data_IF_466013466986
#
_entry.id   IF_466013466986
#
_cell.length_a   1.000
_cell.length_b   1.000
_cell.length_c   1.000
_cell.angle_alpha   90.00
_cell.angle_beta   90.00
_cell.angle_gamma   90.00
#
_symmetry.space_group_name_H-M   'P 1'
#
loop_
_entity.id
_entity.type
_entity.pdbx_description
1 polymer ?
#
# COMPACT_ATOMS: atom_id res chain seq x y z
N UNK A 1 -4.58 9.66 -20.62
CA UNK A 1 -4.76 8.29 -20.26
C UNK A 1 -3.53 8.01 -19.26
N UNK A 2 -3.84 9.17 -18.15
CA UNK A 2 -1.98 9.35 -17.22
C UNK A 2 -1.33 9.50 -16.13
N UNK A 3 -1.88 10.21 -15.31
CA UNK A 3 -1.64 10.74 -14.40
C UNK A 3 -2.14 10.29 -13.24
N UNK A 4 -2.63 9.25 -13.06
CA UNK A 4 -2.70 8.10 -11.75
C UNK A 4 -2.09 7.20 -11.99
N UNK A 5 -0.99 6.57 -13.30
CA UNK A 5 -0.14 5.58 -13.19
C UNK A 5 1.45 5.80 -12.84
N UNK A 6 1.21 6.85 -13.02
CA UNK A 6 2.84 7.32 -12.44
C UNK A 6 2.84 7.57 -10.81
N UNK A 7 2.07 8.95 -10.44
CA UNK A 7 1.41 8.95 -9.23
C UNK A 7 1.72 7.62 -8.44
N UNK A 8 0.94 6.74 -8.74
CA UNK A 8 0.60 5.35 -8.16
C UNK A 8 2.10 4.12 -7.96
N UNK A 9 2.78 4.24 -8.95
CA UNK A 9 4.14 3.73 -8.93
C UNK A 9 5.33 4.66 -8.25
N UNK A 10 4.89 5.36 -7.90
CA UNK A 10 5.81 6.58 -6.70
C UNK A 10 5.56 6.07 -5.56
N UNK A 11 4.24 6.00 -5.44
CA UNK A 11 3.52 5.45 -3.76
C UNK A 11 4.13 4.41 -3.46
N UNK A 12 3.86 3.09 -4.51
CA UNK A 12 4.16 1.72 -4.58
C UNK A 12 5.85 2.10 -4.07
N UNK A 13 6.47 2.48 -5.08
CA UNK A 13 8.05 2.29 -4.73
C UNK A 13 8.81 2.78 -3.05
N UNK A 14 7.70 3.80 -3.01
CA UNK A 14 7.84 4.44 -1.26
C UNK A 14 7.22 3.87 -0.23
N UNK A 15 6.35 2.78 -0.08
CA UNK A 15 5.80 2.07 0.53
C UNK A 15 6.58 1.03 0.76
N UNK A 16 7.38 0.40 -0.43
CA UNK A 16 8.52 -0.54 -0.55
C UNK A 16 9.49 -0.30 -0.14
N UNK A 17 9.81 0.79 0.15
CA UNK A 17 11.33 1.09 0.55
C UNK A 17 11.11 1.68 2.04
N UNK A 18 9.83 2.20 3.09
CA UNK A 18 9.58 2.54 3.98
C UNK A 18 9.42 0.87 4.82
N UNK A 19 8.70 -0.19 4.27
CA UNK A 19 8.42 -1.34 4.59
C UNK A 19 9.56 -2.61 4.93
N UNK A 20 10.50 -2.24 3.51
CA UNK A 20 11.73 -3.22 3.61
C UNK A 20 10.69 -4.09 2.18
N UNK A 21 9.60 -4.11 2.20
CA UNK A 21 9.18 -5.20 0.59
C UNK A 21 9.69 -4.79 -0.51
N UNK A 22 9.45 -5.84 -1.25
CA UNK A 22 9.50 -5.45 -3.09
C UNK A 22 8.40 -4.09 -3.65
N UNK A 23 8.76 -3.71 -4.34
CA UNK A 23 7.57 -2.94 -5.10
C UNK A 23 6.41 -3.91 -6.03
N UNK A 24 7.04 -5.00 -6.27
CA UNK A 24 5.94 -5.82 -6.96
C UNK A 24 4.84 -6.33 -5.59
N UNK A 25 5.67 -7.07 -4.37
CA UNK A 25 5.06 -7.47 -3.46
C UNK A 25 4.01 -5.89 -3.10
N UNK A 26 4.44 -5.08 -2.55
CA UNK A 26 3.20 -4.42 -2.02
C UNK A 26 1.86 -3.79 -4.19
N UNK A 27 2.57 -4.08 -4.93
CA UNK A 27 1.48 -3.67 -5.98
C UNK A 27 0.69 -4.85 -6.06
N UNK A 28 1.06 -6.55 -5.60
CA UNK A 28 -0.17 -7.29 -5.24
C UNK A 28 -1.36 -7.05 -4.51
N UNK A 29 -0.25 -6.09 -3.46
CA UNK A 29 -1.40 -6.20 -2.54
C UNK A 29 -2.23 -5.20 -2.52
N UNK A 30 -1.66 -3.92 -3.39
CA UNK A 30 -2.91 -3.25 -3.75
C UNK A 30 -4.05 -3.56 -5.21
N UNK A 31 -3.47 -4.23 -5.48
CA UNK A 31 -3.97 -5.05 -6.96
C UNK A 31 -5.29 -6.31 -6.45
N UNK A 32 -5.12 -6.46 -4.77
CA UNK A 32 -5.67 -7.38 -4.27
C UNK A 32 -5.12 -9.19 -5.02
N UNK A 33 -4.61 -9.31 -5.14
CA UNK A 33 -3.80 -10.34 -5.66
C UNK A 33 -3.02 -11.28 -4.60
N UNK A 34 -2.45 -10.39 -3.95
CA UNK A 34 -2.17 -11.08 -2.27
C UNK A 34 -2.91 -10.19 -0.96
N UNK A 35 -3.35 -10.98 -0.51
CA UNK A 35 -4.05 -10.55 0.88
C UNK A 35 -3.14 -10.79 2.48
N UNK A 36 -3.13 -9.83 2.74
CA UNK A 36 -2.13 -9.86 3.68
C UNK A 36 -2.63 -10.34 5.14
N UNK A 37 -2.17 -11.34 5.64
CA UNK A 37 -2.63 -12.82 6.76
C UNK A 37 -2.21 -12.24 7.82
N UNK A 38 -1.16 -11.72 7.68
CA UNK A 38 0.36 -11.60 8.94
C UNK A 38 -0.16 -10.20 9.93
N UNK A 39 -0.28 -10.30 10.76
CA UNK A 39 -0.28 -8.72 11.97
C UNK A 39 1.11 -8.17 11.24
N UNK A 40 2.59 -8.51 11.75
CA UNK A 40 3.08 -7.85 11.76
C UNK A 40 3.09 -7.44 10.42
N UNK A 41 3.24 -7.72 9.52
CA UNK A 41 3.15 -7.25 7.98
C UNK A 41 1.80 -5.87 7.90
N UNK A 42 0.54 -6.40 8.35
CA UNK A 42 -0.31 -5.30 8.21
C UNK A 42 0.29 -4.10 9.06
N UNK A 43 0.98 -4.32 10.00
CA UNK A 43 1.58 -3.25 10.59
C UNK A 43 2.53 -2.15 10.15
N UNK A 44 3.43 -3.42 9.32
CA UNK A 44 4.33 -2.41 8.57
C UNK A 44 3.96 -1.45 7.36
N UNK A 45 2.72 -2.30 7.06
CA UNK A 45 1.78 -1.62 6.07
C UNK A 45 1.50 -0.15 6.63
N UNK A 46 0.72 -0.22 7.79
CA UNK A 46 0.41 0.99 8.86
C UNK A 46 1.00 2.06 8.74
N UNK A 47 2.43 1.68 9.27
CA UNK A 47 3.08 2.52 9.55
C UNK A 47 3.43 3.36 8.50
N UNK A 48 3.85 2.59 7.57
CA UNK A 48 4.28 3.08 5.55
C UNK A 48 3.15 4.18 5.64
N UNK A 49 2.00 3.81 5.70
CA UNK A 49 0.82 4.37 4.77
C UNK A 49 0.02 5.00 5.83
N UNK A 50 0.28 5.19 6.97
CA UNK A 50 -0.41 6.16 7.69
C UNK A 50 -1.88 5.65 7.66
N UNK A 51 -2.19 4.40 7.75
CA UNK A 51 -3.53 3.79 7.51
C UNK A 51 -3.67 3.02 8.64
N UNK A 52 -4.82 2.26 9.28
CA UNK A 52 -5.20 1.27 9.89
C UNK A 52 -4.51 -0.32 9.74
N UNK A 53 -4.23 -0.89 10.28
CA UNK A 53 -3.37 -2.35 9.83
C UNK A 53 -4.91 -2.78 9.39
N UNK A 54 -6.16 -2.68 10.31
CA UNK A 54 -7.13 -3.60 9.96
C UNK A 54 -7.46 -3.49 8.39
N UNK A 55 -6.80 -2.19 8.02
CA UNK A 55 -7.06 -1.95 6.43
C UNK A 55 -6.75 -3.01 5.65
N UNK A 56 -5.77 -3.39 6.12
CA UNK A 56 -5.21 -3.95 5.20
C UNK A 56 -5.08 -5.90 5.63
N UNK A 57 -5.75 -6.24 6.57
CA UNK A 57 -6.02 -7.41 7.14
C UNK A 57 -7.78 -7.73 6.66
N UNK A 58 -8.62 -7.17 6.61
CA UNK A 58 -10.18 -6.89 6.36
C UNK A 58 -10.72 -6.60 5.67
N UNK A 59 -9.87 -5.01 5.25
CA UNK A 59 -10.36 -3.91 4.36
C UNK A 59 -10.41 -4.42 2.50
N UNK A 60 -11.10 -3.86 1.80
CA UNK A 60 -11.59 -4.34 0.81
C UNK A 60 -10.37 -3.69 0.01
N UNK A 61 -9.84 -4.53 -1.46
CA UNK A 61 -9.08 -4.03 -2.49
C UNK A 61 -9.30 -3.12 -2.28
N UNK A 62 -9.87 -1.65 -2.91
CA UNK A 62 -10.48 -0.39 -2.95
C UNK A 62 -9.60 0.08 -1.95
N UNK A 63 -9.93 -0.19 -0.63
CA UNK A 63 -9.80 0.50 0.64
C UNK A 63 -7.71 0.49 0.46
N UNK A 64 -7.47 -0.79 0.73
CA UNK A 64 -6.22 -1.19 0.84
C UNK A 64 -5.43 -0.34 -0.63
N UNK A 65 -5.85 -0.65 -1.89
CA UNK A 65 -5.35 0.61 -2.47
C UNK A 65 -5.32 1.89 -2.35
N UNK A 66 -6.49 2.76 -1.94
CA UNK A 66 -6.43 3.63 -1.49
C UNK A 66 -4.94 4.05 -0.25
N UNK A 67 -5.21 3.29 0.36
CA UNK A 67 -4.53 3.17 1.37
C UNK A 67 -2.70 3.42 0.94
N UNK A 68 -2.46 2.45 -0.05
CA UNK A 68 -1.28 2.47 -0.66
C UNK A 68 -0.66 3.44 -1.81
N UNK A 69 -2.05 3.65 -2.44
CA UNK A 69 -1.77 5.12 -3.44
C UNK A 69 -1.96 6.13 -3.53
N UNK A 70 -2.83 6.13 -2.14
CA UNK A 70 -3.85 7.58 -1.71
C UNK A 70 -2.51 8.31 -0.67
N UNK A 71 -1.67 8.18 -0.73
CA UNK A 71 -0.37 8.82 -0.05
C UNK A 71 -0.18 10.34 -0.29
N UNK A 72 -0.72 10.99 -0.09
CA UNK A 72 -0.31 12.54 -0.50
C UNK A 72 1.05 12.92 0.04
N UNK A 73 2.13 13.39 -1.09
CA UNK A 73 3.00 14.62 -0.23
C UNK A 73 2.38 15.28 1.22
N UNK A 74 3.08 15.00 2.33
CA UNK A 74 2.66 16.52 2.93
C UNK A 74 3.83 17.51 2.51
N UNK A 75 3.55 18.71 1.82
CA UNK A 75 4.15 19.48 2.03
C UNK A 75 5.28 20.65 2.70
#
# INVERSE_FOLDING_TARGET
>A
MGILAEEGRGNIARVASLTGFTASYISMIASGKKKVAVWQTAKKLSDATGAHPEVFLEGTVEQIKLAILGLKKEE
#
